data_IF_192805764545
#
_entry.id   IF_192805764545
#
_cell.length_a   1.000
_cell.length_b   1.000
_cell.length_c   1.000
_cell.angle_alpha   90.00
_cell.angle_beta   90.00
_cell.angle_gamma   90.00
#
_symmetry.space_group_name_H-M   'P 1'
#
loop_
_entity.id
_entity.type
_entity.pdbx_description
1 polymer ?
#
# COMPACT_ATOMS: atom_id res chain seq x y z
N UNK A 1 -1.47 21.90 -10.99
CA UNK A 1 -1.33 23.66 -11.24
C UNK A 1 -0.06 24.25 -11.37
N UNK A 2 0.56 24.82 -12.49
CA UNK A 2 1.89 25.39 -12.82
C UNK A 2 2.19 25.61 -11.06
N UNK A 3 4.01 25.03 -10.96
CA UNK A 3 4.88 25.49 -10.16
C UNK A 3 5.55 27.19 -10.64
N UNK A 4 5.60 27.72 -8.97
CA UNK A 4 6.90 28.61 -9.38
C UNK A 4 8.48 28.69 -10.36
N UNK A 5 8.52 27.18 -10.04
CA UNK A 5 9.81 26.87 -10.25
C UNK A 5 9.44 25.70 -11.50
N UNK A 6 9.94 26.08 -12.39
CA UNK A 6 8.91 24.88 -13.70
C UNK A 6 10.07 23.79 -13.69
N UNK A 7 11.17 23.48 -12.84
CA UNK A 7 12.08 22.36 -12.68
C UNK A 7 10.72 21.52 -12.00
N UNK A 8 10.26 21.72 -10.93
CA UNK A 8 9.30 21.22 -10.22
C UNK A 8 8.17 20.21 -10.80
N UNK A 9 7.87 19.33 -10.73
CA UNK A 9 6.69 18.38 -10.92
C UNK A 9 4.87 19.23 -10.53
N UNK A 10 4.44 19.37 -11.40
CA UNK A 10 2.87 20.14 -11.39
C UNK A 10 2.37 19.98 -10.07
N UNK A 11 1.89 20.77 -8.91
CA UNK A 11 1.42 21.27 -7.68
C UNK A 11 0.07 20.11 -7.86
N UNK A 12 -0.64 19.54 -7.15
CA UNK A 12 -2.13 18.72 -6.88
C UNK A 12 -2.90 19.51 -5.77
N UNK A 13 -4.22 19.63 -6.36
CA UNK A 13 -4.78 20.26 -5.31
C UNK A 13 -6.40 20.10 -5.38
N UNK A 14 -6.94 20.19 -4.76
CA UNK A 14 -8.52 20.32 -4.44
C UNK A 14 -8.90 21.62 -4.15
N UNK A 15 -9.91 21.64 -5.84
CA UNK A 15 -10.77 23.05 -5.02
C UNK A 15 -12.12 22.91 -4.49
N UNK A 16 -11.54 23.73 -3.42
CA UNK A 16 -12.99 23.33 -2.25
C UNK A 16 -14.14 24.88 -3.09
N UNK A 17 -13.60 26.25 -3.50
CA UNK A 17 -14.67 26.57 -4.16
C UNK A 17 -13.90 27.80 -5.03
N UNK A 18 -15.17 27.99 -6.17
CA UNK A 18 -14.34 28.64 -7.07
C UNK A 18 -15.42 30.07 -6.83
N UNK A 19 -14.65 30.97 -6.95
CA UNK A 19 -15.25 32.50 -6.67
C UNK A 19 -14.39 33.70 -7.98
N UNK A 20 -15.85 34.17 -8.66
CA UNK A 20 -15.64 35.06 -9.67
C UNK A 20 -16.17 37.02 -9.56
N UNK A 21 -15.59 37.65 -10.09
CA UNK A 21 -15.57 39.16 -10.16
C UNK A 21 -16.93 39.14 -10.25
N UNK A 22 -17.62 40.32 -10.37
CA UNK A 22 -19.10 40.79 -10.70
C UNK A 22 -18.92 41.18 -12.29
N UNK A 23 -17.91 40.78 -13.06
CA UNK A 23 -17.74 41.13 -14.27
C UNK A 23 -17.52 39.32 -14.97
N UNK A 24 -16.93 38.40 -13.92
CA UNK A 24 -16.57 37.25 -14.75
C UNK A 24 -14.85 37.52 -14.66
N UNK A 25 -14.18 38.48 -15.20
CA UNK A 25 -12.66 38.40 -15.95
C UNK A 25 -11.85 38.27 -14.84
N UNK A 26 -12.06 38.07 -13.63
CA UNK A 26 -11.13 37.24 -12.77
C UNK A 26 -11.61 36.67 -11.81
N UNK A 27 -10.88 35.05 -12.42
CA UNK A 27 -11.32 34.14 -11.46
C UNK A 27 -10.52 33.24 -10.55
N UNK A 28 -10.80 33.36 -8.89
CA UNK A 28 -10.23 33.06 -8.29
C UNK A 28 -10.61 31.73 -7.75
N UNK A 29 -9.64 30.76 -7.37
CA UNK A 29 -9.71 29.31 -6.76
C UNK A 29 -9.25 29.24 -5.43
N UNK A 30 -10.08 28.78 -4.37
CA UNK A 30 -9.59 28.50 -3.26
C UNK A 30 -9.44 26.87 -2.99
N UNK A 31 -8.33 26.53 -2.80
CA UNK A 31 -7.36 25.18 -2.57
C UNK A 31 -7.25 24.56 -1.62
N UNK A 32 -7.23 23.07 -1.95
CA UNK A 32 -6.44 22.74 -0.38
C UNK A 32 -5.09 21.77 -1.11
N UNK A 33 -4.18 21.91 -0.57
CA UNK A 33 -2.65 21.12 -1.44
C UNK A 33 -2.66 19.97 -1.07
N UNK A 34 -2.43 19.05 -2.47
CA UNK A 34 -2.08 17.78 -1.87
C UNK A 34 -0.60 17.69 -2.03
N UNK A 35 0.30 17.47 -0.78
CA UNK A 35 1.90 17.10 -1.02
C UNK A 35 2.38 15.88 -1.36
N UNK A 36 3.09 15.96 -2.10
CA UNK A 36 4.19 14.75 -2.55
C UNK A 36 4.82 14.20 -1.80
N UNK A 37 5.27 13.01 -1.49
CA UNK A 37 6.13 12.31 -0.58
C UNK A 37 7.63 13.34 -0.40
N UNK A 38 7.88 13.75 -1.63
CA UNK A 38 9.06 14.64 -1.78
C UNK A 38 9.27 15.62 -1.30
N UNK A 39 8.25 16.32 -1.02
CA UNK A 39 7.38 17.90 0.34
C UNK A 39 7.20 17.72 1.53
N UNK A 40 7.34 16.99 1.95
CA UNK A 40 6.85 16.57 3.43
C UNK A 40 8.21 16.23 4.01
N UNK A 41 8.38 16.70 5.53
CA UNK A 41 9.07 17.29 6.12
C UNK A 41 10.07 15.87 6.47
N UNK A 42 9.44 14.49 6.17
CA UNK A 42 9.87 12.95 6.52
C UNK A 42 10.24 12.76 5.00
N UNK A 43 10.12 13.42 3.77
CA UNK A 43 11.07 12.91 2.81
C UNK A 43 9.87 11.66 2.16
N UNK A 44 10.41 11.23 1.02
CA UNK A 44 10.19 10.16 0.22
C UNK A 44 10.34 8.73 1.21
N UNK A 45 9.55 8.08 1.51
CA UNK A 45 10.05 6.59 1.93
C UNK A 45 9.45 5.27 1.04
N UNK A 46 10.11 4.11 1.16
CA UNK A 46 10.01 3.10 0.11
C UNK A 46 8.86 2.67 0.07
N UNK A 47 8.14 2.45 1.31
CA UNK A 47 6.54 2.42 0.98
C UNK A 47 5.61 3.49 0.36
N UNK A 48 6.00 4.40 -0.29
CA UNK A 48 5.40 5.71 -0.61
C UNK A 48 5.47 5.40 -2.34
N UNK A 49 4.12 5.11 -2.90
CA UNK A 49 3.99 5.00 -4.51
C UNK A 49 4.08 6.39 -5.10
N UNK A 50 4.35 6.02 -6.19
CA UNK A 50 4.87 6.92 -7.30
C UNK A 50 4.03 8.15 -7.55
N UNK A 51 3.07 7.65 -7.31
CA UNK A 51 1.47 9.15 -7.72
C UNK A 51 1.28 8.77 -6.31
N UNK A 52 1.66 8.73 -5.35
CA UNK A 52 1.07 9.45 -3.82
C UNK A 52 1.06 10.57 -3.79
N UNK A 53 0.03 11.23 -3.50
CA UNK A 53 0.05 12.21 -2.45
C UNK A 53 -1.12 12.38 -0.92
N UNK A 54 -0.54 13.63 -0.14
CA UNK A 54 -1.02 13.61 1.25
C UNK A 54 -2.34 14.66 0.85
N UNK A 55 -2.96 14.35 1.62
CA UNK A 55 -4.08 15.68 1.72
C UNK A 55 -3.47 16.29 2.74
N UNK A 56 -3.26 17.93 3.11
CA UNK A 56 -2.85 18.50 3.90
C UNK A 56 -3.86 19.56 4.57
N UNK A 57 -3.52 19.85 5.81
CA UNK A 57 -4.48 21.30 6.37
C UNK A 57 -3.93 22.69 5.68
N UNK A 58 -3.41 22.27 4.63
CA UNK A 58 -2.66 24.09 3.82
C UNK A 58 -3.65 24.42 2.90
N UNK A 59 -4.51 25.75 2.89
CA UNK A 59 -5.08 26.37 1.79
C UNK A 59 -4.74 27.40 1.13
N UNK A 60 -4.68 27.91 0.64
CA UNK A 60 -4.97 28.90 -0.34
C UNK A 60 -5.45 29.45 -1.39
N UNK A 61 -5.49 30.68 -1.58
CA UNK A 61 -6.18 31.18 -2.97
C UNK A 61 -5.35 31.53 -4.07
N UNK A 62 -5.60 30.61 -5.26
CA UNK A 62 -5.28 31.12 -6.34
C UNK A 62 -6.04 31.47 -7.46
N UNK A 63 -5.38 32.20 -8.28
CA UNK A 63 -6.01 32.55 -9.69
C UNK A 63 -6.03 31.20 -10.83
N UNK A 64 -7.44 30.77 -11.02
CA UNK A 64 -7.74 29.71 -12.01
C UNK A 64 -6.65 29.84 -13.36
N UNK A 65 -6.07 30.65 -13.94
CA UNK A 65 -5.15 30.60 -14.96
C UNK A 65 -3.95 29.68 -14.38
N UNK A 66 -3.59 29.29 -13.22
CA UNK A 66 -2.72 28.51 -12.54
C UNK A 66 -2.98 27.29 -13.00
N UNK A 67 -3.98 26.49 -13.41
CA UNK A 67 -4.79 25.17 -13.64
C UNK A 67 -4.23 24.72 -15.03
N UNK A 68 -3.32 23.81 -15.33
CA UNK A 68 -2.82 23.42 -16.50
C UNK A 68 -3.80 21.98 -16.85
N UNK A 69 -4.32 21.32 -15.66
CA UNK A 69 -5.29 20.08 -16.19
C UNK A 69 -6.25 19.77 -14.79
N UNK A 70 -7.03 18.93 -14.97
CA UNK A 70 -7.93 18.12 -14.29
C UNK A 70 -6.98 16.57 -13.97
N UNK A 71 -7.23 16.44 -12.70
CA UNK A 71 -6.39 14.46 -12.17
C UNK A 71 -7.46 13.94 -11.46
N UNK A 72 -7.02 12.91 -11.26
CA UNK A 72 -7.91 12.39 -10.51
C UNK A 72 -7.41 11.87 -9.04
N UNK A 73 -7.30 12.00 -7.82
CA UNK A 73 -7.39 11.64 -6.59
C UNK A 73 -8.19 10.48 -6.18
N UNK A 74 -7.81 9.54 -6.41
CA UNK A 74 -8.18 8.09 -5.67
C UNK A 74 -8.15 7.81 -4.40
N UNK A 75 -9.01 7.11 -3.96
CA UNK A 75 -8.70 6.44 -1.92
C UNK A 75 -8.03 5.28 -2.76
N UNK A 76 -6.99 5.12 -1.49
CA UNK A 76 -5.98 3.72 -1.61
C UNK A 76 -6.88 2.60 -2.32
N UNK A 77 -7.83 2.49 -2.32
CA UNK A 77 -8.84 0.75 -2.32
C UNK A 77 -9.25 1.17 -3.70
N UNK A 78 -9.23 2.28 -4.07
CA UNK A 78 -10.07 2.17 -5.27
C UNK A 78 -9.05 2.58 -6.53
N UNK A 79 -7.69 2.92 -5.96
CA UNK A 79 -6.37 3.32 -7.18
C UNK A 79 -5.94 1.56 -7.26
N UNK A 80 -5.88 0.40 -5.96
CA UNK A 80 -4.91 -0.73 -6.56
C UNK A 80 -6.09 -1.41 -7.05
N UNK A 81 -7.50 -1.51 -7.63
CA UNK A 81 -8.22 -1.81 -8.22
C UNK A 81 -8.32 -1.08 -9.87
N UNK A 82 -7.27 -0.06 -9.98
CA UNK A 82 -7.30 0.18 -11.62
C UNK A 82 -6.73 -0.52 -12.67
N UNK A 83 -7.41 -0.58 -13.23
CA UNK A 83 -6.44 -2.07 -14.43
C UNK A 83 -5.36 -0.97 -14.86
N UNK A 84 -5.49 -0.04 -15.52
CA UNK A 84 -4.12 0.42 -15.91
C UNK A 84 -3.78 2.27 -14.85
N UNK A 85 -2.81 2.55 -14.57
CA UNK A 85 -2.27 4.03 -13.97
C UNK A 85 -2.22 5.06 -15.17
N UNK A 86 -3.22 5.93 -15.04
CA UNK A 86 -2.93 7.40 -16.09
C UNK A 86 -1.63 7.90 -15.61
N UNK A 87 -0.77 9.04 -16.58
CA UNK A 87 -0.27 10.09 -15.75
C UNK A 87 -1.22 11.10 -14.60
N UNK A 88 -2.60 10.97 -15.11
CA UNK A 88 -3.53 11.96 -13.38
C UNK A 88 -3.82 11.50 -12.91
N UNK A 89 -3.56 9.98 -12.74
CA UNK A 89 -3.86 9.08 -11.31
C UNK A 89 -3.20 9.09 -10.39
N UNK A 90 -3.69 9.85 -9.36
CA UNK A 90 -2.90 9.63 -8.26
C UNK A 90 -3.95 8.89 -7.08
N UNK A 91 -2.95 8.99 -6.06
CA UNK A 91 -3.91 8.08 -4.74
C UNK A 91 -3.51 8.96 -3.50
N UNK A 92 -5.01 9.11 -2.46
CA UNK A 92 -4.25 9.35 -1.08
C UNK A 92 -4.97 8.10 -0.14
N UNK A 93 -3.89 7.75 0.93
CA UNK A 93 -4.35 7.32 2.09
C UNK A 93 -3.50 7.76 3.22
N UNK A 94 -3.41 9.07 3.54
CA UNK A 94 -2.89 9.43 4.41
C UNK A 94 -3.43 11.38 4.39
N UNK A 95 -3.51 11.94 5.47
CA UNK A 95 -4.13 13.39 5.89
C UNK A 95 -2.59 13.71 6.28
N UNK A 96 -1.84 14.86 5.93
CA UNK A 96 -0.57 15.29 6.51
C UNK A 96 -1.23 16.97 7.17
N UNK A 97 -0.30 16.74 8.52
CA UNK A 97 -0.15 18.55 8.82
C UNK A 97 1.13 19.10 8.47
N UNK A 98 0.82 19.99 7.44
CA UNK A 98 1.87 20.85 6.93
C UNK A 98 2.49 21.57 7.82
N UNK A 99 2.40 21.97 9.34
CA UNK A 99 3.60 22.72 10.04
C UNK A 99 4.01 21.64 11.16
N UNK A 100 3.56 20.93 11.29
CA UNK A 100 3.80 19.45 12.48
C UNK A 100 4.72 18.26 11.74
N UNK A 101 4.18 18.02 10.45
CA UNK A 101 4.73 16.71 9.87
C UNK A 101 3.94 15.51 10.06
N UNK A 102 3.06 15.63 10.87
CA UNK A 102 2.26 14.45 11.20
C UNK A 102 1.25 14.13 10.20
N UNK A 103 1.02 12.67 9.90
CA UNK A 103 0.38 11.91 9.44
C UNK A 103 -0.81 11.33 10.17
N UNK A 104 -2.16 11.22 9.72
CA UNK A 104 -2.96 10.41 9.84
C UNK A 104 -3.70 9.71 9.00
N UNK A 105 -4.12 8.29 9.33
CA UNK A 105 -3.44 7.77 10.79
C UNK A 105 -2.05 7.36 10.27
N UNK A 106 -1.73 7.50 11.95
CA UNK A 106 -0.80 7.12 12.69
C UNK A 106 0.05 6.27 12.36
N UNK A 107 -0.82 4.78 12.47
CA UNK A 107 -0.70 3.64 12.08
C UNK A 107 -1.78 3.06 10.53
N UNK A 108 -1.11 2.31 10.26
CA UNK A 108 -1.33 1.46 8.59
C UNK A 108 -1.21 -0.22 9.04
N UNK A 109 -1.82 -0.87 7.76
CA UNK A 109 -1.31 -2.42 7.87
C UNK A 109 0.20 -2.57 7.43
N UNK A 110 0.61 -3.26 8.12
CA UNK A 110 1.88 -3.90 7.25
C UNK A 110 1.67 -5.13 7.40
N UNK A 111 3.07 -5.21 6.17
CA UNK A 111 3.16 -6.64 5.47
C UNK A 111 4.68 -7.15 5.16
N UNK A 112 4.94 -8.50 5.23
CA UNK A 112 5.95 -9.08 4.59
C UNK A 112 6.60 -9.11 5.97
N UNK A 113 7.68 -9.73 5.86
CA UNK A 113 8.96 -9.85 6.71
C UNK A 113 9.48 -8.42 7.22
N UNK A 114 9.46 -7.61 6.52
CA UNK A 114 10.15 -6.06 6.51
C UNK A 114 9.19 -5.15 7.55
N UNK A 115 7.89 -5.65 7.53
CA UNK A 115 6.85 -4.82 8.35
C UNK A 115 6.68 -3.60 7.50
N UNK A 116 6.67 -3.36 6.64
CA UNK A 116 6.77 -1.85 5.94
C UNK A 116 4.87 -2.08 5.03
N UNK A 117 4.41 -0.96 5.42
CA UNK A 117 3.11 -0.43 4.63
C UNK A 117 3.08 -0.91 2.77
N UNK A 118 2.11 -1.35 2.65
CA UNK A 118 1.96 -2.08 1.46
C UNK A 118 2.62 -0.84 0.21
N UNK A 119 3.07 -0.97 -0.29
CA UNK A 119 3.67 -0.02 -2.17
C UNK A 119 2.78 -0.41 -2.94
N UNK A 120 1.97 0.19 -3.76
CA UNK A 120 0.87 -0.20 -5.03
C UNK A 120 1.98 -0.17 -5.97
N UNK A 121 3.17 0.10 -6.44
CA UNK A 121 4.16 0.24 -7.68
C UNK A 121 5.08 -1.18 -7.20
N UNK A 122 4.96 -2.23 -5.61
CA UNK A 122 5.31 -3.46 -5.66
C UNK A 122 5.30 -4.48 -6.08
N UNK A 123 5.09 -5.26 -5.99
CA UNK A 123 4.70 -7.02 -6.40
C UNK A 123 4.66 -7.41 -4.99
N UNK A 124 3.66 -8.26 -4.86
CA UNK A 124 3.56 -9.31 -3.36
C UNK A 124 3.18 -10.17 -3.69
N UNK A 125 3.83 -11.46 -3.70
CA UNK A 125 2.95 -12.74 -3.53
C UNK A 125 2.14 -13.30 -2.40
N UNK A 126 1.30 -13.96 -2.60
CA UNK A 126 0.62 -14.42 -1.11
C UNK A 126 0.27 -15.81 -0.66
N UNK A 127 0.87 -16.00 0.34
CA UNK A 127 1.10 -17.11 0.96
C UNK A 127 -0.11 -17.91 0.74
N UNK A 128 -0.37 -19.24 0.86
CA UNK A 128 -1.65 -19.79 1.13
C UNK A 128 -2.08 -20.59 2.00
N UNK A 129 -0.29 -20.55 2.80
CA UNK A 129 -0.84 -20.94 4.65
C UNK A 129 -1.30 -20.14 5.46
N UNK A 130 -0.50 -18.72 5.66
CA UNK A 130 -0.68 -17.38 6.42
C UNK A 130 -1.67 -16.64 6.22
N UNK A 131 -1.86 -16.59 5.00
CA UNK A 131 -2.77 -15.40 4.13
C UNK A 131 -1.92 -14.24 4.39
N UNK A 132 -0.64 -14.34 4.20
CA UNK A 132 -0.20 -12.99 4.50
C UNK A 132 1.35 -12.79 3.15
N UNK A 133 1.39 -11.20 2.78
CA UNK A 133 1.91 -10.74 1.49
C UNK A 133 3.24 -10.77 1.68
N UNK A 134 3.93 -11.04 0.62
CA UNK A 134 5.40 -10.98 0.89
C UNK A 134 6.46 -10.35 -0.24
N UNK A 135 7.36 -9.53 -0.35
CA UNK A 135 7.99 -9.21 -1.31
C UNK A 135 8.72 -10.13 -2.30
N UNK A 136 9.04 -9.96 -3.51
CA UNK A 136 9.82 -11.56 -3.70
C UNK A 136 11.57 -11.48 -3.44
N UNK A 137 11.93 -10.30 -3.67
CA UNK A 137 13.34 -9.50 -2.96
C UNK A 137 13.35 -9.77 -1.53
N UNK A 138 12.38 -10.06 -0.74
CA UNK A 138 12.18 -10.08 0.61
C UNK A 138 12.46 -12.00 0.99
N UNK A 139 11.95 -12.50 0.13
CA UNK A 139 11.79 -13.94 0.22
C UNK A 139 12.93 -14.86 -0.87
N UNK A 140 14.39 -14.26 -1.53
CA UNK A 140 15.01 -14.63 -2.27
C UNK A 140 14.51 -15.37 -3.82
N UNK A 141 13.60 -14.09 -3.88
CA UNK A 141 12.89 -14.48 -5.33
C UNK A 141 12.89 -13.63 -6.36
N UNK A 142 13.03 -14.08 -7.06
CA UNK A 142 12.85 -12.79 -8.66
C UNK A 142 11.64 -12.66 -8.67
N UNK A 143 11.01 -11.74 -9.71
CA UNK A 143 9.57 -10.62 -10.16
C UNK A 143 9.04 -12.04 -10.90
N UNK A 144 10.47 -12.56 -11.91
CA UNK A 144 10.17 -13.32 -13.17
C UNK A 144 9.77 -14.65 -12.14
N UNK A 145 10.03 -15.22 -11.28
CA UNK A 145 9.90 -16.31 -10.09
C UNK A 145 8.48 -16.23 -10.38
N UNK A 146 8.13 -14.99 -9.09
CA UNK A 146 6.67 -14.80 -8.49
C UNK A 146 5.37 -14.88 -9.45
N UNK A 147 5.56 -14.24 -10.58
CA UNK A 147 4.52 -14.28 -11.47
C UNK A 147 4.21 -15.63 -12.51
N UNK A 148 5.19 -16.67 -12.30
CA UNK A 148 5.32 -17.99 -12.69
C UNK A 148 4.57 -18.91 -11.56
N UNK A 149 4.81 -18.51 -10.48
CA UNK A 149 4.05 -19.21 -9.49
C UNK A 149 2.33 -19.60 -9.48
N UNK A 150 2.14 -20.88 -9.40
CA UNK A 150 1.04 -21.47 -9.37
C UNK A 150 0.41 -21.17 -7.75
N UNK A 151 1.24 -21.82 -6.74
CA UNK A 151 1.09 -21.85 -5.78
C UNK A 151 2.35 -21.12 -4.63
N UNK A 152 1.71 -20.23 -3.66
CA UNK A 152 3.24 -20.06 -2.78
C UNK A 152 2.98 -20.27 -1.43
N UNK A 153 4.14 -20.95 -0.53
CA UNK A 153 4.26 -21.41 1.00
C UNK A 153 5.45 -20.95 1.03
N UNK A 154 5.32 -19.39 2.24
CA UNK A 154 6.28 -18.70 2.79
C UNK A 154 7.21 -20.05 3.84
N UNK A 155 8.01 -19.50 3.79
CA UNK A 155 9.40 -20.47 4.48
C UNK A 155 8.85 -21.18 5.78
N UNK A 156 7.94 -20.22 6.68
CA UNK A 156 7.09 -20.85 8.12
C UNK A 156 6.87 -22.00 7.60
N UNK A 157 5.91 -21.78 7.05
CA UNK A 157 4.38 -22.66 6.15
C UNK A 157 4.77 -23.56 5.59
N UNK A 158 5.83 -23.69 4.76
CA UNK A 158 6.59 -25.30 4.10
C UNK A 158 7.39 -25.93 5.41
N UNK A 159 8.18 -25.24 6.04
CA UNK A 159 8.87 -26.20 7.28
C UNK A 159 7.81 -26.86 7.84
N UNK A 160 6.39 -26.09 8.44
CA UNK A 160 5.51 -26.79 8.94
C UNK A 160 4.49 -28.03 8.23
N UNK A 161 4.44 -28.11 7.34
CA UNK A 161 4.27 -29.16 6.38
C UNK A 161 5.21 -30.41 6.19
N UNK A 162 6.53 -29.95 6.35
CA UNK A 162 7.48 -31.32 6.48
C UNK A 162 7.24 -31.84 7.45
N UNK A 163 7.41 -31.32 8.98
CA UNK A 163 7.19 -31.40 10.30
C UNK A 163 6.17 -32.73 10.29
N UNK A 164 5.22 -32.26 9.27
CA UNK A 164 3.49 -33.45 9.72
C UNK A 164 3.78 -35.17 8.97
N UNK A 165 4.88 -34.89 7.39
CA UNK A 165 4.70 -35.85 7.38
C UNK A 165 6.09 -36.77 7.76
N UNK A 166 7.43 -35.85 8.84
CA UNK A 166 8.06 -36.61 9.41
C UNK A 166 7.02 -37.41 10.08
N UNK A 167 6.43 -36.85 11.10
CA UNK A 167 5.53 -37.29 12.67
C UNK A 167 4.47 -38.41 12.15
N UNK A 168 4.47 -38.33 10.74
CA UNK A 168 3.38 -39.56 10.00
C UNK A 168 4.48 -40.93 10.05
N UNK A 169 5.47 -40.79 9.59
CA UNK A 169 6.62 -42.07 9.35
C UNK A 169 7.01 -42.81 10.64
N UNK A 170 7.07 -41.56 11.65
CA UNK A 170 7.63 -42.40 13.34
C UNK A 170 5.99 -43.04 13.77
N UNK A 171 5.10 -43.17 13.29
CA UNK A 171 3.59 -44.04 13.77
C UNK A 171 3.81 -45.26 13.21
N UNK A 172 4.16 -45.30 12.12
CA UNK A 172 4.05 -47.07 11.62
C UNK A 172 5.12 -47.66 11.60
N UNK A 173 5.46 -47.70 12.47
CA UNK A 173 6.61 -48.42 13.00
C UNK A 173 6.61 -49.36 14.93
N UNK A 174 5.32 -49.88 14.98
CA UNK A 174 4.70 -50.62 15.81
C UNK A 174 3.94 -51.64 15.60
N UNK A 175 3.52 -52.35 14.61
CA UNK A 175 3.10 -53.80 14.30
C UNK A 175 4.41 -54.95 15.41
N UNK A 176 3.81 -56.05 16.26
CA UNK A 176 2.60 -56.16 17.04
C UNK A 176 3.09 -56.90 17.82
N UNK A 177 2.18 -57.31 19.12
CA UNK A 177 1.73 -58.58 19.72
C UNK A 177 0.76 -58.40 20.80
N UNK A 178 0.05 -59.19 21.04
CA UNK A 178 -1.33 -59.81 21.57
C UNK A 178 -1.56 -59.38 23.20
N UNK A 179 -2.78 -59.43 23.14
CA UNK A 179 -3.96 -60.54 24.42
C UNK A 179 -4.18 -59.76 25.70
N UNK A 180 -5.17 -59.53 25.67
CA UNK A 180 -6.50 -59.68 26.60
C UNK A 180 -6.22 -59.80 28.23
N UNK A 181 -6.96 -58.46 28.91
CA UNK A 181 -7.50 -59.27 30.26
C UNK A 181 -8.20 -58.02 30.68
N UNK A 182 -9.65 -57.81 31.00
CA UNK A 182 -10.80 -57.64 31.81
C UNK A 182 -10.22 -56.17 32.93
N UNK A 183 -11.80 -55.79 33.01
CA UNK A 183 -12.06 -55.18 34.25
C UNK A 183 -12.51 -53.49 34.33
N UNK A 184 -13.45 -53.04 34.20
CA UNK A 184 -14.50 -52.09 34.68
C UNK A 184 -14.40 -50.96 35.88
N UNK A 185 -14.30 -49.90 35.75
CA UNK A 185 -14.94 -48.99 37.07
C UNK A 185 -14.02 -48.26 38.08
N UNK A 186 -14.12 -47.01 37.39
CA UNK A 186 -14.92 -45.84 38.68
C UNK A 186 -15.46 -44.47 37.95
#
# INVERSE_FOLDING_TARGET
MRPSDPSKPSYVARIERIEADARGANVKIHVRWYYRPEESIGGRRQFHGSKEVFLSDHFDVQSADTIEAKCTVHSFKSYTKLDAVGNDDFFCRFEYNSSTGAFNPDRVAVYCKCEMPYNPDDLMVQCEGCTDWFHPACIDMTVEEAKRLDHFFCESCSAEGQKKLQNSHSASRHSDTKVDTKRRRR
#
